data_IF_986979428325
#
_entry.id   IF_986979428325
#
_cell.length_a   1.000
_cell.length_b   1.000
_cell.length_c   1.000
_cell.angle_alpha   90.00
_cell.angle_beta   90.00
_cell.angle_gamma   90.00
#
_symmetry.space_group_name_H-M   'P 1'
#
loop_
_entity.id
_entity.type
_entity.pdbx_description
1 polymer ?
#
# COMPACT_ATOMS: atom_id res chain seq x y z
N UNK A 1 -11.88 -88.72 31.70
CA UNK A 1 -11.51 -87.69 30.97
C UNK A 1 -12.40 -86.28 30.64
N UNK A 2 -12.22 -84.94 31.29
CA UNK A 2 -12.88 -83.98 31.82
C UNK A 2 -11.98 -83.12 30.22
N UNK A 3 -12.78 -82.38 29.37
CA UNK A 3 -12.01 -81.22 28.75
C UNK A 3 -12.86 -79.95 29.20
N UNK A 4 -11.87 -79.09 30.03
CA UNK A 4 -11.51 -78.06 30.31
C UNK A 4 -11.86 -76.92 29.41
N UNK A 5 -13.03 -76.22 29.02
CA UNK A 5 -13.48 -75.02 27.94
C UNK A 5 -13.26 -73.96 28.58
N UNK A 6 -11.53 -73.33 27.95
CA UNK A 6 -11.42 -72.18 29.14
C UNK A 6 -12.20 -70.66 27.43
N UNK A 7 -12.89 -69.93 28.09
CA UNK A 7 -13.93 -68.84 28.08
C UNK A 7 -13.15 -67.92 27.40
N UNK A 8 -12.22 -66.99 26.82
CA UNK A 8 -12.08 -65.75 26.83
C UNK A 8 -12.83 -64.61 26.55
N UNK A 9 -13.19 -64.26 27.47
CA UNK A 9 -13.34 -62.62 27.30
C UNK A 9 -12.72 -61.47 26.87
N UNK A 10 -13.32 -61.15 25.34
CA UNK A 10 -12.40 -59.99 24.84
C UNK A 10 -13.19 -58.51 25.27
N UNK A 11 -12.73 -58.06 26.13
CA UNK A 11 -12.53 -56.66 26.28
C UNK A 11 -12.56 -55.80 25.69
N UNK A 12 -13.39 -55.35 24.71
CA UNK A 12 -13.31 -53.71 24.00
C UNK A 12 -12.85 -52.69 24.67
N UNK A 13 -12.12 -52.19 24.55
CA UNK A 13 -11.99 -50.98 25.18
C UNK A 13 -12.57 -49.73 24.07
N UNK A 14 -13.59 -49.34 24.29
CA UNK A 14 -13.99 -48.19 23.46
C UNK A 14 -12.94 -46.95 23.53
N UNK A 15 -11.96 -46.42 22.68
CA UNK A 15 -11.13 -44.72 22.93
C UNK A 15 -12.02 -44.20 22.35
N UNK A 16 -12.74 -42.78 23.01
CA UNK A 16 -13.58 -41.93 22.92
C UNK A 16 -12.34 -41.02 22.89
N UNK A 17 -12.04 -40.93 21.44
CA UNK A 17 -11.01 -39.33 21.38
C UNK A 17 -11.93 -38.50 21.05
N UNK A 18 -11.74 -37.55 22.48
CA UNK A 18 -12.46 -35.81 22.03
C UNK A 18 -11.50 -35.32 21.30
N UNK A 19 -12.44 -35.12 20.40
CA UNK A 19 -11.20 -34.29 19.37
C UNK A 19 -11.37 -32.88 19.85
N UNK A 20 -10.58 -31.66 20.20
CA UNK A 20 -10.44 -30.91 20.94
C UNK A 20 -10.66 -29.76 19.57
N UNK A 21 -12.07 -29.11 19.40
CA UNK A 21 -12.05 -28.33 18.46
C UNK A 21 -11.08 -27.10 19.06
N UNK A 22 -10.30 -26.39 18.20
CA UNK A 22 -9.21 -25.74 18.00
C UNK A 22 -10.07 -24.04 18.29
N UNK A 23 -9.32 -23.47 19.45
CA UNK A 23 -10.76 -21.91 19.46
C UNK A 23 -10.44 -21.39 18.10
N UNK A 24 -11.31 -20.88 17.47
CA UNK A 24 -11.62 -20.34 15.65
C UNK A 24 -10.96 -19.19 16.01
N UNK A 25 -9.77 -18.78 15.21
CA UNK A 25 -9.12 -17.32 15.32
C UNK A 25 -9.83 -16.66 14.87
N UNK A 26 -10.68 -15.53 15.80
CA UNK A 26 -11.56 -14.43 16.31
C UNK A 26 -10.43 -13.56 14.78
N UNK A 27 -10.58 -13.63 13.87
CA UNK A 27 -10.09 -12.58 13.03
C UNK A 27 -10.30 -11.43 13.57
N UNK A 28 -8.92 -10.64 13.88
CA UNK A 28 -8.64 -9.46 14.30
C UNK A 28 -9.83 -8.29 13.63
N UNK A 29 -10.63 -7.87 13.75
CA UNK A 29 -11.56 -6.96 13.19
C UNK A 29 -10.42 -5.43 12.83
N UNK A 30 -10.39 -5.57 12.06
CA UNK A 30 -9.25 -4.27 11.55
C UNK A 30 -10.14 -2.85 11.38
N UNK A 31 -9.80 -2.48 12.17
CA UNK A 31 -10.03 -0.65 12.29
C UNK A 31 -9.61 0.12 11.56
N UNK A 32 -10.24 0.91 10.33
CA UNK A 32 -10.25 1.59 9.48
C UNK A 32 -9.57 3.06 10.24
N UNK A 33 -8.33 3.42 9.86
CA UNK A 33 -7.74 4.73 10.00
C UNK A 33 -7.65 5.42 9.36
N UNK A 34 -7.75 6.51 9.61
CA UNK A 34 -8.08 7.70 8.34
C UNK A 34 -6.23 8.52 8.04
N UNK A 35 -5.78 8.40 6.96
CA UNK A 35 -4.36 8.91 7.00
C UNK A 35 -4.59 9.70 5.88
N UNK A 36 -3.76 10.92 5.92
CA UNK A 36 -3.51 11.91 5.60
C UNK A 36 -3.21 13.33 5.75
N UNK A 37 -2.55 14.13 5.20
CA UNK A 37 -1.02 15.02 5.26
C UNK A 37 -0.87 15.95 4.09
N UNK A 38 0.28 16.54 4.27
CA UNK A 38 0.72 16.95 3.09
C UNK A 38 2.56 16.71 3.28
N UNK A 39 2.80 16.37 1.69
CA UNK A 39 4.26 16.12 1.67
C UNK A 39 4.53 17.07 0.58
N UNK A 40 6.26 17.17 0.55
CA UNK A 40 7.06 18.00 -0.84
C UNK A 40 8.36 16.86 -0.78
N UNK A 41 8.59 17.07 -2.37
CA UNK A 41 9.93 16.64 -2.49
C UNK A 41 9.84 16.79 -3.84
N UNK A 42 10.82 15.68 -4.59
CA UNK A 42 10.90 16.23 -6.15
C UNK A 42 10.32 14.95 -7.09
N UNK A 43 10.18 15.36 -8.01
CA UNK A 43 9.92 14.09 -9.58
C UNK A 43 11.11 14.34 -10.30
N UNK A 44 11.76 13.55 -11.10
CA UNK A 44 12.68 13.15 -11.73
C UNK A 44 11.93 11.98 -12.82
N UNK A 45 12.49 13.16 -14.01
CA UNK A 45 11.84 12.50 -15.57
C UNK A 45 13.18 11.85 -16.40
N UNK A 46 12.50 10.82 -16.84
CA UNK A 46 13.37 10.04 -17.58
C UNK A 46 12.87 9.78 -18.69
N UNK A 47 13.40 9.98 -19.95
CA UNK A 47 12.64 9.40 -21.28
C UNK A 47 13.01 10.32 -22.74
N UNK A 48 12.39 9.43 -23.72
CA UNK A 48 12.21 10.72 -25.07
C UNK A 48 11.78 12.09 -24.63
N UNK A 49 12.61 12.80 -25.90
CA UNK A 49 12.53 14.32 -25.51
C UNK A 49 10.57 14.82 -25.44
N UNK A 50 10.26 13.96 -26.40
CA UNK A 50 8.80 14.18 -26.52
C UNK A 50 7.65 12.70 -25.83
N UNK A 51 8.22 12.51 -24.75
CA UNK A 51 7.74 11.19 -23.96
C UNK A 51 7.31 10.04 -24.55
N UNK A 52 6.89 8.97 -23.97
CA UNK A 52 5.98 9.09 -22.18
C UNK A 52 7.55 8.96 -21.93
N UNK A 53 7.36 9.53 -20.45
CA UNK A 53 8.57 9.56 -19.67
C UNK A 53 8.49 8.80 -18.31
N UNK A 54 9.27 7.91 -17.93
CA UNK A 54 9.23 7.41 -16.63
C UNK A 54 9.75 8.25 -15.57
N UNK A 55 8.59 8.40 -14.58
CA UNK A 55 8.75 9.39 -13.47
C UNK A 55 8.98 9.03 -12.17
N UNK A 56 9.91 8.68 -11.55
CA UNK A 56 10.38 8.85 -10.06
C UNK A 56 10.33 10.11 -9.11
N UNK A 57 9.56 9.57 -8.04
CA UNK A 57 9.42 10.61 -6.98
C UNK A 57 9.69 10.13 -5.17
N UNK A 58 10.47 11.56 -4.70
CA UNK A 58 10.80 10.44 -3.44
C UNK A 58 10.07 12.36 -2.61
N UNK A 59 9.28 11.91 -2.09
CA UNK A 59 9.06 13.03 -1.19
C UNK A 59 9.07 12.74 0.22
N UNK A 60 8.83 13.78 1.52
CA UNK A 60 8.17 12.98 2.07
C UNK A 60 7.79 14.76 3.40
N UNK A 61 6.97 14.29 4.55
CA UNK A 61 6.16 15.10 5.43
C UNK A 61 5.80 14.59 6.67
N UNK A 62 4.78 14.66 7.19
CA UNK A 62 3.67 14.11 7.78
C UNK A 62 2.06 13.85 7.55
N UNK A 63 2.09 12.56 7.65
CA UNK A 63 1.00 11.87 7.53
C UNK A 63 0.45 10.98 9.00
N UNK A 64 -1.31 11.21 8.86
CA UNK A 64 -1.98 11.24 10.18
C UNK A 64 -1.72 9.58 10.68
N UNK A 65 -1.47 9.08 11.84
CA UNK A 65 -1.29 7.73 11.80
C UNK A 65 0.29 6.89 11.48
N UNK A 66 0.87 7.64 10.73
CA UNK A 66 2.00 7.12 10.15
C UNK A 66 3.41 8.22 10.99
N UNK A 67 2.73 9.43 11.32
CA UNK A 67 3.99 10.70 11.72
C UNK A 67 4.71 10.79 10.38
N UNK A 68 6.25 11.27 10.73
CA UNK A 68 7.00 11.74 9.83
C UNK A 68 7.46 10.30 8.84
N UNK A 69 6.99 10.48 7.29
CA UNK A 69 7.15 9.47 6.30
C UNK A 69 7.57 9.85 5.37
N UNK A 70 8.27 8.91 4.39
CA UNK A 70 8.72 9.43 3.07
C UNK A 70 8.16 8.59 2.21
N UNK A 71 7.76 9.28 1.46
CA UNK A 71 6.92 8.33 -0.02
C UNK A 71 7.94 8.42 -1.23
N UNK A 72 7.88 7.09 -1.44
CA UNK A 72 8.54 6.88 -3.24
C UNK A 72 7.82 6.39 -3.80
N UNK A 73 7.42 6.77 -5.25
CA UNK A 73 6.61 7.30 -6.53
C UNK A 73 7.36 6.31 -7.67
N UNK A 74 6.87 5.78 -8.27
CA UNK A 74 7.11 5.23 -10.04
C UNK A 74 6.09 5.41 -10.60
N UNK A 75 6.03 6.38 -11.85
CA UNK A 75 4.57 5.95 -12.71
C UNK A 75 5.24 6.40 -14.15
N UNK A 76 4.49 5.94 -15.53
CA UNK A 76 4.90 6.42 -16.99
C UNK A 76 4.00 7.73 -16.99
N UNK A 77 3.98 8.76 -17.01
CA UNK A 77 3.79 10.19 -18.00
C UNK A 77 3.40 10.55 -19.23
N UNK A 78 2.65 10.37 -19.68
CA UNK A 78 2.50 10.32 -20.93
C UNK A 78 2.11 12.45 -21.65
N UNK A 79 2.32 12.33 -22.53
CA UNK A 79 2.34 13.92 -22.70
C UNK A 79 0.95 14.65 -22.83
N UNK A 80 -0.23 13.51 -22.98
CA UNK A 80 -1.63 13.79 -22.85
C UNK A 80 -1.92 14.21 -21.30
N UNK A 81 -1.00 14.38 -20.28
CA UNK A 81 -1.60 14.21 -18.96
C UNK A 81 -1.77 12.99 -18.25
N UNK A 82 -1.80 11.80 -19.01
CA UNK A 82 -2.42 10.28 -18.33
C UNK A 82 -1.04 9.95 -17.76
N UNK A 83 -1.18 9.33 -16.36
CA UNK A 83 0.01 9.21 -15.31
C UNK A 83 -0.44 7.39 -15.35
N UNK A 84 0.36 6.58 -15.53
CA UNK A 84 0.25 5.06 -15.85
C UNK A 84 1.23 4.45 -14.79
N UNK A 85 0.50 2.78 -15.31
CA UNK A 85 1.45 2.47 -14.06
C UNK A 85 2.23 2.64 -12.68
N UNK A 86 0.97 3.83 -12.44
CA UNK A 86 1.64 3.98 -10.81
C UNK A 86 1.88 3.24 -9.52
N UNK A 87 3.03 3.37 -9.58
CA UNK A 87 3.26 2.51 -7.46
C UNK A 87 4.08 3.40 -6.54
N UNK A 88 3.56 3.06 -5.72
CA UNK A 88 3.79 4.11 -4.40
C UNK A 88 4.58 2.78 -3.37
N UNK A 89 5.51 3.70 -2.40
CA UNK A 89 5.68 3.11 -0.99
C UNK A 89 6.19 4.28 -0.07
N UNK A 90 5.37 3.94 1.00
CA UNK A 90 5.17 4.89 1.80
C UNK A 90 5.71 4.42 3.22
N UNK A 91 6.84 4.98 3.57
CA UNK A 91 7.92 4.68 4.90
C UNK A 91 7.63 5.27 5.97
N UNK A 92 6.78 4.85 6.84
CA UNK A 92 6.76 5.20 8.14
C UNK A 92 7.92 5.63 9.31
N UNK A 93 8.11 6.03 10.32
CA UNK A 93 9.24 7.35 10.72
C UNK A 93 9.48 5.33 11.56
N UNK A 94 9.06 4.52 11.83
CA UNK A 94 9.22 3.47 12.40
C UNK A 94 10.83 2.09 11.82
N UNK A 95 10.50 2.82 10.16
CA UNK A 95 10.57 1.75 8.98
C UNK A 95 9.47 1.12 8.30
N UNK A 96 8.43 0.82 8.87
CA UNK A 96 7.54 0.03 8.32
C UNK A 96 6.82 0.74 7.18
N UNK A 97 6.10 0.09 6.13
CA UNK A 97 5.66 0.52 5.05
C UNK A 97 4.35 0.12 4.64
N UNK A 98 4.01 0.91 3.50
CA UNK A 98 2.55 0.90 3.13
C UNK A 98 3.10 0.49 1.32
N UNK A 99 2.33 -0.02 0.82
CA UNK A 99 2.50 -0.29 -0.73
C UNK A 99 1.47 -0.45 -1.25
N UNK A 100 1.43 0.38 -2.61
CA UNK A 100 0.26 -0.35 -3.86
C UNK A 100 0.58 0.42 -5.44
N UNK A 101 -0.66 0.89 -5.54
CA UNK A 101 -0.48 1.51 -7.04
C UNK A 101 -1.47 2.59 -6.88
N UNK A 102 -1.13 3.68 -7.57
CA UNK A 102 -2.35 4.45 -8.59
C UNK A 102 -1.94 4.87 -9.80
N UNK A 103 -3.56 5.39 -10.13
CA UNK A 103 -3.77 5.80 -11.46
C UNK A 103 -4.16 7.58 -10.75
N UNK A 104 -3.43 8.11 -12.11
CA UNK A 104 -3.42 9.84 -11.85
C UNK A 104 -4.01 10.59 -13.24
N UNK A 105 -4.42 11.35 -13.15
CA UNK A 105 -4.52 12.47 -14.72
C UNK A 105 -4.11 14.10 -13.98
N UNK A 106 -3.33 14.44 -14.80
CA UNK A 106 -2.95 16.16 -14.30
C UNK A 106 -3.70 16.61 -15.38
N UNK A 107 -3.75 18.32 -15.44
CA UNK A 107 -3.56 19.49 -16.34
C UNK A 107 -2.77 20.56 -16.37
N UNK A 108 -1.87 20.69 -17.40
CA UNK A 108 -1.42 21.73 -17.12
C UNK A 108 -2.10 23.32 -16.80
N UNK A 109 -1.70 24.27 -15.75
CA UNK A 109 -2.44 25.14 -15.21
C UNK A 109 -1.87 26.34 -15.29
N UNK A 110 -0.29 26.39 -16.32
CA UNK A 110 0.65 27.16 -16.41
C UNK A 110 1.68 26.96 -16.73
N UNK A 111 2.71 27.36 -18.04
CA UNK A 111 3.60 26.98 -18.80
C UNK A 111 4.74 26.02 -17.56
N UNK A 112 4.60 26.13 -16.26
CA UNK A 112 5.62 25.75 -15.36
C UNK A 112 4.54 24.61 -14.18
N UNK A 113 3.49 24.66 -14.69
CA UNK A 113 2.65 23.80 -13.01
C UNK A 113 1.77 22.73 -13.80
N UNK A 114 1.95 21.98 -13.33
CA UNK A 114 1.02 20.52 -13.72
C UNK A 114 -0.08 20.50 -12.23
N UNK A 115 -1.49 20.57 -12.20
CA UNK A 115 -2.03 20.37 -11.11
C UNK A 115 -2.25 18.91 -11.75
N UNK A 116 -2.40 18.11 -10.65
CA UNK A 116 -2.76 16.44 -10.71
C UNK A 116 -3.72 15.77 -9.71
N UNK A 117 -4.88 14.97 -9.57
CA UNK A 117 -5.59 13.98 -9.05
C UNK A 117 -5.07 12.72 -8.72
N UNK A 118 -4.75 11.91 -7.90
CA UNK A 118 -4.66 10.33 -7.68
C UNK A 118 -5.80 9.82 -6.82
N UNK A 119 -6.00 8.62 -7.34
CA UNK A 119 -6.42 7.40 -6.71
C UNK A 119 -5.19 6.54 -6.30
N UNK A 120 -5.04 6.20 -5.01
CA UNK A 120 -4.35 5.29 -4.86
C UNK A 120 -4.59 4.13 -3.79
N UNK A 121 -4.30 2.97 -4.13
CA UNK A 121 -4.65 1.37 -3.79
C UNK A 121 -3.93 0.99 -3.08
N UNK A 122 -4.19 0.70 -1.91
CA UNK A 122 -3.21 0.09 -1.11
C UNK A 122 -3.35 -1.42 -0.77
N UNK A 123 -2.22 -2.28 -1.21
CA UNK A 123 -2.22 -3.90 -1.74
C UNK A 123 -1.49 -4.49 -0.46
N UNK A 124 -0.53 -3.89 0.16
CA UNK A 124 0.11 -4.62 1.06
C UNK A 124 1.30 -3.53 2.25
N UNK A 125 1.94 -4.18 3.11
CA UNK A 125 3.17 -3.69 3.76
C UNK A 125 3.62 -4.26 4.64
N UNK A 126 4.38 -3.34 5.48
CA UNK A 126 5.85 -4.85 6.32
C UNK A 126 5.27 -4.48 7.90
N UNK A 127 5.34 -4.85 8.46
CA UNK A 127 5.51 -4.47 10.24
C UNK A 127 4.13 -4.70 10.40
N UNK A 128 3.69 -3.47 11.16
CA UNK A 128 1.90 -3.41 11.67
C UNK A 128 1.26 -3.09 10.61
N UNK A 129 1.88 -3.03 9.30
CA UNK A 129 1.17 -2.90 7.85
C UNK A 129 0.96 -4.29 7.31
N UNK A 130 1.33 -5.17 7.98
CA UNK A 130 1.91 -6.26 7.04
C UNK A 130 0.11 -6.61 6.03
N UNK A 131 -0.68 -6.28 6.91
CA UNK A 131 -2.43 -6.67 6.25
C UNK A 131 -3.05 -5.44 5.41
N UNK A 132 -2.12 -4.36 5.34
CA UNK A 132 -3.07 -2.90 4.95
C UNK A 132 -3.78 -3.21 3.82
N UNK A 133 -4.78 -2.42 3.77
CA UNK A 133 -5.60 -2.32 2.68
C UNK A 133 -6.31 -1.02 2.31
N UNK A 134 -6.54 -0.60 1.77
CA UNK A 134 -7.55 1.37 1.31
C UNK A 134 -7.28 1.55 0.61
N UNK A 135 -7.56 3.00 0.42
CA UNK A 135 -7.44 3.90 -0.79
C UNK A 135 -7.20 5.04 -0.12
N UNK A 136 -6.67 6.35 -1.22
CA UNK A 136 -6.06 7.31 -0.55
C UNK A 136 -6.33 8.03 -1.64
N UNK A 137 -7.08 9.49 -1.87
CA UNK A 137 -7.33 10.44 -3.00
C UNK A 137 -6.27 11.24 -2.54
N UNK A 138 -6.09 12.06 -3.22
CA UNK A 138 -4.46 12.81 -3.72
C UNK A 138 -4.71 13.84 -4.54
N UNK A 139 -4.07 14.85 -4.47
CA UNK A 139 -3.99 16.02 -5.32
C UNK A 139 -2.01 16.45 -5.20
N UNK A 140 -1.96 16.95 -6.22
CA UNK A 140 -0.83 17.39 -6.08
C UNK A 140 -0.57 18.06 -7.63
N UNK A 141 0.67 19.24 -7.01
CA UNK A 141 0.76 20.03 -7.70
C UNK A 141 2.59 20.40 -8.19
N UNK A 142 2.94 19.85 -9.22
CA UNK A 142 4.31 19.86 -10.35
C UNK A 142 4.36 20.93 -10.33
N UNK A 143 5.57 21.70 -10.29
CA UNK A 143 6.27 22.67 -10.61
C UNK A 143 7.65 22.90 -10.62
N UNK A 144 7.80 22.98 -12.22
CA UNK A 144 8.72 22.64 -13.12
C UNK A 144 10.03 23.95 -13.05
N UNK A 145 11.41 23.51 -12.51
CA UNK A 145 12.27 24.83 -12.56
C UNK A 145 12.83 25.23 -13.57
N UNK A 146 12.76 23.79 -14.99
CA UNK A 146 13.24 24.51 -16.29
C UNK A 146 12.73 23.92 -17.01
N UNK A 147 11.99 24.26 -17.89
CA UNK A 147 11.14 23.68 -19.46
C UNK A 147 11.90 22.31 -19.91
N UNK A 148 13.10 22.16 -19.96
CA UNK A 148 13.60 20.80 -20.19
C UNK A 148 13.22 19.57 -19.04
N UNK A 149 12.20 19.49 -18.68
CA UNK A 149 11.19 18.75 -17.72
C UNK A 149 12.07 17.58 -17.26
N UNK A 150 13.49 17.69 -16.91
CA UNK A 150 14.42 17.06 -15.80
C UNK A 150 14.07 16.44 -14.60
N UNK A 151 14.05 17.63 -14.34
CA UNK A 151 12.89 17.55 -12.57
C UNK A 151 11.73 18.60 -12.48
N UNK A 152 11.16 18.41 -11.62
CA UNK A 152 9.96 19.14 -11.08
C UNK A 152 9.99 19.26 -9.45
N UNK A 153 9.64 20.33 -8.71
CA UNK A 153 9.23 20.17 -7.36
C UNK A 153 7.71 19.63 -7.20
N UNK A 154 7.74 18.93 -6.19
CA UNK A 154 5.82 18.54 -6.03
C UNK A 154 5.84 18.59 -4.79
N UNK A 155 4.44 19.22 -4.27
CA UNK A 155 3.45 19.24 -3.42
C UNK A 155 2.30 18.31 -3.43
N UNK A 156 2.48 17.52 -2.15
CA UNK A 156 1.04 16.71 -2.15
C UNK A 156 0.00 16.84 -1.02
N UNK A 157 -0.94 16.78 -1.49
CA UNK A 157 -1.85 16.78 -0.43
C UNK A 157 -2.81 14.97 -0.48
N UNK A 158 -2.68 14.40 0.49
CA UNK A 158 -3.38 12.76 0.83
C UNK A 158 -4.62 13.33 1.90
N UNK A 159 -5.77 12.06 1.11
CA UNK A 159 -6.92 12.19 2.27
C UNK A 159 -6.97 10.45 2.21
N UNK A 160 -7.25 9.73 2.94
CA UNK A 160 -8.10 9.03 3.26
C UNK A 160 -7.88 7.42 4.30
N UNK A 161 -8.14 6.16 3.66
CA UNK A 161 -8.48 4.99 4.93
C UNK A 161 -7.26 3.87 4.95
N UNK A 162 -6.96 3.26 6.10
CA UNK A 162 -5.99 2.42 5.55
C UNK A 162 -6.43 1.42 6.81
N UNK A 163 -6.54 -0.08 6.89
CA UNK A 163 -7.44 -1.23 7.36
C UNK A 163 -5.64 -2.14 7.74
N UNK A 164 -5.44 -2.05 9.19
CA UNK A 164 -4.47 -2.95 9.18
C UNK A 164 -4.25 -3.23 10.67
#
# INVERSE_FOLDING_TARGET
>A
MRRMAMSCSLLLALAIVAVAAAPGSQGSKTVPRSIGGAMDGRFTFTGPEVGPWTTTGDVKGTLRHLGLTKMYTQHTASPDGTLSEGTFAIVAANGDEIRGTYEASGDWISGTQVLAAASLSIESGTGRFARARGTITAAFLETFDDPSYGSARVAWTLDGTVNY
#
